data_IF_034315224883
#
_entry.id   IF_034315224883
#
_cell.length_a   1.000
_cell.length_b   1.000
_cell.length_c   1.000
_cell.angle_alpha   90.00
_cell.angle_beta   90.00
_cell.angle_gamma   90.00
#
_symmetry.space_group_name_H-M   'P 1'
#
loop_
_entity.id
_entity.type
_entity.pdbx_description
1 polymer ?
#
# COMPACT_ATOMS: atom_id res chain seq x y z
N UNK A 1 22.48 81.26 2.03
CA UNK A 1 21.62 80.33 1.59
C UNK A 1 22.90 79.49 1.34
N UNK A 2 22.79 77.96 1.22
CA UNK A 2 23.73 76.91 1.43
C UNK A 2 25.03 76.79 2.91
N UNK A 3 25.50 75.78 3.43
CA UNK A 3 25.16 74.23 3.50
C UNK A 3 26.10 74.00 4.64
N UNK A 4 25.39 73.00 5.11
CA UNK A 4 26.38 72.11 6.38
C UNK A 4 25.94 70.68 5.83
N UNK A 5 26.91 70.17 5.40
CA UNK A 5 26.86 68.24 5.33
C UNK A 5 27.25 67.26 6.34
N UNK A 6 26.20 66.62 6.34
CA UNK A 6 26.68 65.08 5.91
C UNK A 6 28.08 64.58 6.46
N UNK A 7 28.49 63.30 7.20
CA UNK A 7 27.63 62.01 7.81
C UNK A 7 28.82 61.57 8.69
N UNK A 8 28.05 60.82 9.82
CA UNK A 8 28.15 59.36 10.07
C UNK A 8 29.90 58.92 9.60
N UNK A 9 29.96 58.07 11.12
CA UNK A 9 30.63 56.90 10.88
C UNK A 9 30.58 56.08 12.37
N UNK A 10 30.95 54.60 12.23
CA UNK A 10 30.44 53.85 13.18
C UNK A 10 31.00 53.46 14.08
N UNK A 11 31.04 53.02 15.47
CA UNK A 11 31.49 51.97 15.96
C UNK A 11 30.73 50.91 16.89
N UNK A 12 31.05 49.88 17.13
CA UNK A 12 30.98 48.91 18.36
C UNK A 12 29.63 48.34 18.96
N UNK A 13 28.91 46.89 18.47
CA UNK A 13 29.50 46.04 19.57
C UNK A 13 28.54 45.96 20.82
N UNK A 14 27.44 45.08 20.75
CA UNK A 14 26.50 44.08 21.39
C UNK A 14 25.46 43.26 20.76
N UNK A 15 25.32 41.97 20.85
CA UNK A 15 25.43 40.64 22.10
C UNK A 15 24.36 40.23 21.63
N UNK A 16 24.20 38.41 21.26
CA UNK A 16 23.02 37.61 21.34
C UNK A 16 21.92 38.06 21.61
N UNK A 17 21.26 37.10 20.91
CA UNK A 17 20.43 36.03 20.97
C UNK A 17 19.79 35.00 19.70
N UNK A 18 20.19 33.78 20.26
CA UNK A 18 20.11 33.23 19.04
C UNK A 18 18.96 32.73 18.90
N UNK A 19 18.61 33.08 17.45
CA UNK A 19 17.02 32.27 16.47
C UNK A 19 16.24 30.84 17.18
N UNK A 20 15.45 30.97 18.19
CA UNK A 20 15.25 29.84 19.02
C UNK A 20 14.21 29.20 17.45
N UNK A 21 14.48 27.35 17.51
CA UNK A 21 13.89 26.89 16.56
C UNK A 21 12.35 27.57 16.38
N UNK A 22 12.11 27.59 14.92
CA UNK A 22 10.38 27.53 14.62
C UNK A 22 9.98 25.95 14.90
N UNK A 23 9.77 25.96 15.98
CA UNK A 23 8.81 25.05 16.49
C UNK A 23 7.86 24.78 16.04
N UNK A 24 7.31 24.10 14.69
CA UNK A 24 6.21 23.65 13.77
C UNK A 24 5.23 24.08 14.90
N UNK A 25 4.14 24.60 14.86
CA UNK A 25 3.41 24.73 15.69
C UNK A 25 2.60 23.63 15.41
N UNK A 26 1.92 22.65 16.22
CA UNK A 26 1.21 21.84 16.48
C UNK A 26 -0.36 21.77 16.22
N UNK A 27 -1.06 21.31 15.13
CA UNK A 27 -2.63 21.85 15.16
C UNK A 27 -3.80 21.16 15.96
N UNK A 28 -3.98 21.72 16.62
CA UNK A 28 -4.39 20.79 17.82
C UNK A 28 -5.94 20.27 16.94
N UNK A 29 -6.47 19.30 17.96
CA UNK A 29 -7.47 18.47 17.25
C UNK A 29 -8.93 19.76 17.58
N UNK A 30 -9.61 20.30 17.09
CA UNK A 30 -10.73 21.05 17.37
C UNK A 30 -12.39 20.15 16.60
N UNK A 31 -13.55 20.47 17.79
CA UNK A 31 -14.52 19.81 17.71
C UNK A 31 -15.63 20.76 16.61
N UNK A 32 -15.80 20.35 15.71
CA UNK A 32 -16.68 20.93 14.63
C UNK A 32 -17.99 20.38 14.21
N UNK A 33 -18.99 20.59 14.85
CA UNK A 33 -20.15 20.43 13.61
C UNK A 33 -20.04 19.89 12.36
N UNK A 34 -20.54 19.01 11.86
CA UNK A 34 -20.22 18.41 10.27
C UNK A 34 -21.00 20.28 9.55
N UNK A 35 -20.81 20.48 8.67
CA UNK A 35 -21.33 21.14 7.89
C UNK A 35 -22.47 21.08 6.98
N UNK A 36 -23.76 21.15 6.61
CA UNK A 36 -24.62 20.77 5.95
C UNK A 36 -24.23 20.84 4.69
N UNK A 37 -24.73 19.67 3.56
CA UNK A 37 -24.81 19.85 2.51
C UNK A 37 -26.07 19.85 1.44
N UNK A 38 -25.99 19.87 0.45
CA UNK A 38 -27.19 19.57 -0.95
C UNK A 38 -26.81 19.03 -1.61
N UNK A 39 -25.71 18.40 -2.05
CA UNK A 39 -25.49 17.92 -3.03
C UNK A 39 -25.23 16.36 -3.27
N UNK A 40 -26.42 15.22 -3.84
CA UNK A 40 -27.01 14.14 -4.49
C UNK A 40 -25.55 13.24 -4.87
N UNK A 41 -24.75 12.62 -4.25
CA UNK A 41 -23.61 12.12 -4.80
C UNK A 41 -23.93 10.15 -4.62
N UNK A 42 -23.63 9.35 -5.75
CA UNK A 42 -23.43 8.11 -5.84
C UNK A 42 -22.29 7.38 -4.81
N UNK A 43 -22.26 6.36 -5.21
CA UNK A 43 -22.02 4.92 -4.40
C UNK A 43 -20.03 5.29 -4.33
N UNK A 44 -19.77 6.25 -5.34
CA UNK A 44 -18.10 6.32 -5.61
C UNK A 44 -17.90 5.58 -6.85
N UNK A 45 -18.90 4.80 -7.43
CA UNK A 45 -18.78 3.35 -8.20
C UNK A 45 -18.05 4.49 -9.65
N UNK A 46 -16.60 3.79 -10.20
CA UNK A 46 -15.66 3.97 -11.25
C UNK A 46 -15.87 3.11 -12.40
N UNK A 47 -16.16 3.29 -13.69
CA UNK A 47 -16.49 2.65 -15.08
C UNK A 47 -15.27 2.77 -15.32
N UNK A 48 -14.46 1.76 -16.26
CA UNK A 48 -13.08 1.80 -16.78
C UNK A 48 -13.16 0.83 -17.97
N UNK A 49 -12.60 0.83 -19.29
CA UNK A 49 -12.79 0.09 -20.26
C UNK A 49 -10.83 -0.53 -20.20
N UNK A 50 -10.09 -2.02 -20.23
CA UNK A 50 -9.23 -2.29 -20.09
C UNK A 50 -8.39 -2.40 -21.70
N UNK A 51 -7.45 -1.26 -22.07
CA UNK A 51 -7.02 -0.84 -23.21
C UNK A 51 -6.50 -2.27 -24.08
N UNK A 52 -6.04 -3.25 -23.27
CA UNK A 52 -5.02 -4.08 -23.36
C UNK A 52 -6.00 -5.28 -23.60
N UNK A 53 -7.26 -5.77 -22.93
CA UNK A 53 -7.94 -6.89 -22.98
C UNK A 53 -9.27 -6.73 -23.60
N UNK A 54 -9.47 -5.50 -23.91
CA UNK A 54 -10.78 -4.61 -24.55
C UNK A 54 -12.13 -5.18 -23.49
N UNK A 55 -11.66 -5.55 -21.92
CA UNK A 55 -12.82 -5.48 -21.20
C UNK A 55 -13.28 -4.55 -19.99
N UNK A 56 -14.64 -4.40 -20.01
CA UNK A 56 -15.36 -3.67 -19.38
C UNK A 56 -14.82 -3.93 -17.65
N UNK A 57 -14.51 -2.90 -17.10
CA UNK A 57 -14.36 -3.06 -15.58
C UNK A 57 -15.11 -1.70 -14.91
N UNK A 58 -15.47 -2.37 -13.88
CA UNK A 58 -16.11 -1.54 -12.61
C UNK A 58 -16.17 -1.47 -11.47
N UNK A 59 -15.69 -0.59 -10.60
CA UNK A 59 -15.22 -0.59 -9.43
C UNK A 59 -16.36 0.09 -8.16
N UNK A 60 -17.40 -1.05 -7.21
CA UNK A 60 -17.79 -0.07 -6.49
C UNK A 60 -17.08 -0.27 -4.97
N UNK A 61 -16.50 0.97 -4.56
CA UNK A 61 -16.16 0.87 -3.02
C UNK A 61 -17.15 0.38 -2.01
N UNK A 62 -16.65 -0.45 -1.03
CA UNK A 62 -17.65 -0.91 0.12
C UNK A 62 -17.39 0.49 1.33
N UNK A 63 -18.24 1.39 1.63
CA UNK A 63 -18.25 2.49 2.45
C UNK A 63 -17.90 1.52 4.06
N UNK A 64 -17.09 1.43 4.44
CA UNK A 64 -16.44 1.41 6.30
C UNK A 64 -16.27 2.31 6.81
N UNK A 65 -16.88 2.00 8.23
CA UNK A 65 -16.63 3.59 8.85
C UNK A 65 -15.39 3.38 9.50
N UNK A 66 -14.68 4.69 8.97
CA UNK A 66 -12.80 4.86 9.47
C UNK A 66 -12.47 4.55 10.77
N UNK A 67 -11.51 3.78 10.38
CA UNK A 67 -11.01 2.89 11.88
C UNK A 67 -9.99 4.47 12.44
N UNK A 68 -9.12 3.90 13.85
CA UNK A 68 -8.51 5.01 14.67
C UNK A 68 -7.47 5.36 13.91
N UNK A 69 -7.07 6.67 13.38
CA UNK A 69 -5.93 6.79 11.92
C UNK A 69 -6.01 6.29 11.07
N UNK A 70 -7.49 6.38 10.77
CA UNK A 70 -7.81 5.93 9.27
C UNK A 70 -7.26 4.12 8.59
N UNK A 71 -6.94 3.35 9.98
CA UNK A 71 -6.98 2.09 10.15
C UNK A 71 -7.74 1.26 10.31
N UNK A 72 -8.35 0.70 8.80
CA UNK A 72 -9.37 -0.03 8.75
C UNK A 72 -9.52 -0.65 7.29
N UNK A 73 -10.63 -1.83 7.33
CA UNK A 73 -10.37 -2.56 5.94
C UNK A 73 -11.03 -1.69 4.43
N UNK A 74 -10.38 -1.51 3.91
CA UNK A 74 -10.33 -0.99 2.09
C UNK A 74 -11.00 -2.04 1.73
N UNK A 75 -11.74 -2.06 0.87
CA UNK A 75 -12.68 -2.54 0.42
C UNK A 75 -14.07 -2.40 -0.76
N UNK A 76 -13.11 -3.35 -1.87
CA UNK A 76 -14.10 -2.48 -3.25
C UNK A 76 -14.40 -3.91 -3.76
N UNK A 77 -15.93 -3.93 -4.12
CA UNK A 77 -16.37 -4.79 -5.47
C UNK A 77 -16.11 -4.56 -6.92
N UNK A 78 -15.13 -5.61 -7.37
CA UNK A 78 -14.84 -5.15 -8.94
C UNK A 78 -15.48 -6.14 -9.55
N UNK A 79 -15.78 -5.97 -11.01
CA UNK A 79 -16.54 -6.01 -11.96
C UNK A 79 -15.54 -6.33 -13.28
N UNK A 80 -15.02 -7.50 -13.63
CA UNK A 80 -14.71 -7.56 -15.17
C UNK A 80 -15.58 -8.27 -15.83
N UNK A 81 -15.51 -8.05 -16.70
CA UNK A 81 -16.92 -8.40 -18.04
C UNK A 81 -15.79 -9.70 -18.33
N UNK A 82 -14.76 -9.84 -18.77
CA UNK A 82 -14.00 -11.34 -18.92
C UNK A 82 -14.21 -12.20 -17.74
N UNK A 83 -14.14 -12.08 -16.34
CA UNK A 83 -14.39 -12.19 -15.52
C UNK A 83 -15.58 -13.67 -15.26
N UNK A 84 -14.96 -14.91 -14.49
CA UNK A 84 -15.79 -16.09 -14.56
C UNK A 84 -17.25 -16.06 -13.29
N UNK A 85 -17.78 -16.57 -13.25
CA UNK A 85 -18.65 -16.97 -11.77
C UNK A 85 -18.09 -16.80 -10.24
N UNK A 86 -18.28 -16.10 -9.57
CA UNK A 86 -18.01 -16.39 -8.09
C UNK A 86 -18.98 -16.10 -7.09
N UNK A 87 -18.60 -15.60 -5.61
CA UNK A 87 -19.61 -15.35 -4.88
C UNK A 87 -20.62 -14.40 -4.94
N UNK A 88 -20.29 -13.41 -5.99
CA UNK A 88 -20.63 -12.26 -5.74
C UNK A 88 -21.62 -11.85 -6.93
N UNK A 89 -21.77 -13.40 -8.19
CA UNK A 89 -22.32 -13.36 -9.55
C UNK A 89 -21.34 -13.33 -10.02
N UNK A 90 -21.62 -13.51 -11.19
CA UNK A 90 -20.74 -13.35 -12.49
C UNK A 90 -19.86 -11.96 -13.32
N UNK A 91 -18.51 -12.45 -12.97
CA UNK A 91 -18.04 -10.78 -13.20
C UNK A 91 -17.24 -10.45 -11.98
N UNK A 92 -18.25 -10.78 -10.62
CA UNK A 92 -18.22 -9.99 -9.94
C UNK A 92 -17.14 -11.04 -8.53
N UNK A 93 -16.33 -9.73 -8.24
CA UNK A 93 -15.19 -10.49 -6.94
C UNK A 93 -15.21 -8.86 -6.12
N UNK A 94 -14.79 -9.93 -5.09
CA UNK A 94 -13.95 -9.02 -4.00
C UNK A 94 -12.76 -9.00 -3.85
N UNK A 95 -11.56 -8.52 -4.12
CA UNK A 95 -10.03 -8.77 -4.15
C UNK A 95 -10.04 -8.23 -2.50
N UNK A 96 -9.72 -9.93 -1.91
CA UNK A 96 -8.35 -9.39 -0.92
C UNK A 96 -7.29 -10.16 -1.01
N UNK A 97 -6.30 -9.66 -0.58
CA UNK A 97 -5.14 -10.03 -0.35
C UNK A 97 -5.03 -11.65 0.13
N UNK A 98 -3.95 -12.65 -0.54
CA UNK A 98 -4.41 -14.05 -0.50
C UNK A 98 -2.97 -14.70 -1.22
N UNK A 99 -2.27 -15.99 -0.43
CA UNK A 99 -1.59 -16.69 -1.26
C UNK A 99 -1.64 -17.79 -1.27
N UNK A 100 -1.88 -18.04 -2.39
CA UNK A 100 -2.48 -19.52 -3.62
C UNK A 100 -1.62 -20.25 -4.24
N UNK A 101 -1.80 -21.55 -4.09
CA UNK A 101 -1.08 -22.41 -4.97
C UNK A 101 -1.38 -22.24 -6.77
N UNK A 102 -0.29 -22.03 -7.16
CA UNK A 102 -0.46 -21.96 -8.33
C UNK A 102 -1.38 -23.22 -9.48
N UNK A 103 -2.34 -23.02 -10.15
CA UNK A 103 -3.04 -24.34 -11.13
C UNK A 103 -2.83 -24.33 -12.15
N UNK A 104 -2.16 -23.20 -12.75
CA UNK A 104 -2.12 -22.72 -14.73
C UNK A 104 -1.13 -23.82 -15.06
N UNK A 105 -0.43 -24.23 -14.24
CA UNK A 105 0.83 -25.16 -15.28
C UNK A 105 0.70 -26.54 -14.69
N UNK A 106 -0.90 -26.73 -13.96
CA UNK A 106 -0.56 -28.49 -14.11
C UNK A 106 -1.63 -27.75 -11.98
N UNK A 107 -1.88 -29.09 -11.53
CA UNK A 107 -2.35 -29.62 -10.24
C UNK A 107 -1.30 -29.58 -9.30
N UNK A 108 -1.57 -28.70 -8.31
CA UNK A 108 -0.33 -28.61 -7.23
C UNK A 108 -0.63 -30.13 -6.72
N UNK A 109 0.74 -30.81 -5.97
CA UNK A 109 1.15 -32.27 -5.97
C UNK A 109 0.68 -32.21 -4.32
N UNK A 110 0.96 -31.09 -3.82
CA UNK A 110 1.29 -30.68 -1.97
C UNK A 110 2.48 -31.57 -1.36
N UNK A 111 3.35 -31.35 -2.30
CA UNK A 111 4.64 -32.14 -1.91
C UNK A 111 5.54 -31.30 -1.41
N UNK A 112 5.39 -30.58 -0.11
CA UNK A 112 5.76 -29.54 0.60
C UNK A 112 7.41 -29.60 1.20
N UNK A 113 7.75 -30.62 1.02
CA UNK A 113 8.86 -31.10 1.77
C UNK A 113 9.88 -30.86 0.29
N UNK A 114 9.47 -31.50 -1.03
CA UNK A 114 9.97 -31.13 -2.19
C UNK A 114 9.84 -29.99 -2.93
N UNK A 115 9.33 -29.08 -2.79
CA UNK A 115 8.44 -28.32 -3.37
C UNK A 115 8.18 -28.46 -4.77
N UNK A 116 7.14 -28.75 -4.74
CA UNK A 116 6.61 -29.11 -6.15
C UNK A 116 5.77 -28.24 -6.43
N UNK A 117 5.72 -27.09 -5.54
CA UNK A 117 4.30 -26.00 -6.39
C UNK A 117 4.72 -24.66 -6.35
N UNK A 118 4.27 -24.29 -6.88
CA UNK A 118 4.35 -22.07 -7.19
C UNK A 118 3.19 -21.75 -6.41
N UNK A 119 3.80 -20.74 -5.76
CA UNK A 119 2.60 -19.90 -4.80
C UNK A 119 2.50 -18.88 -5.97
N UNK A 120 1.40 -17.44 -5.22
CA UNK A 120 0.55 -16.68 -6.24
C UNK A 120 0.30 -15.86 -4.70
N UNK A 121 1.10 -14.31 -5.18
CA UNK A 121 0.38 -13.36 -4.01
C UNK A 121 -0.98 -12.78 -5.15
N UNK A 122 -2.00 -12.52 -4.32
CA UNK A 122 -2.98 -12.10 -4.79
C UNK A 122 -3.47 -12.11 -5.95
N UNK A 123 -3.40 -13.65 -6.20
CA UNK A 123 -3.61 -14.06 -7.61
C UNK A 123 -2.75 -13.92 -8.98
N UNK A 124 -2.04 -12.82 -8.66
CA UNK A 124 -1.50 -12.49 -9.90
C UNK A 124 0.44 -12.48 -9.72
N UNK A 125 1.42 -12.38 -9.23
CA UNK A 125 2.15 -12.39 -8.60
C UNK A 125 2.91 -13.52 -8.51
N UNK A 126 3.54 -14.59 -9.25
CA UNK A 126 4.47 -16.06 -8.87
C UNK A 126 5.47 -15.73 -7.79
N UNK A 127 5.68 -16.25 -6.75
CA UNK A 127 6.12 -16.50 -5.79
C UNK A 127 7.49 -17.45 -5.80
N UNK A 128 9.02 -16.90 -5.47
CA UNK A 128 9.41 -17.26 -6.11
C UNK A 128 10.70 -17.22 -4.68
N UNK A 129 11.38 -18.64 -4.37
CA UNK A 129 12.07 -18.75 -2.70
C UNK A 129 13.55 -18.04 -2.62
N UNK A 130 13.42 -17.29 -2.07
CA UNK A 130 15.13 -16.49 -2.20
C UNK A 130 16.04 -17.47 -1.61
N UNK A 131 16.95 -17.60 -2.42
CA UNK A 131 18.22 -18.11 -2.14
C UNK A 131 19.14 -17.88 -1.74
N UNK A 132 20.02 -17.79 -0.74
CA UNK A 132 21.57 -17.90 -0.33
C UNK A 132 22.92 -18.07 -1.82
N UNK A 133 23.36 -17.22 -1.39
CA UNK A 133 24.94 -17.72 -2.98
C UNK A 133 25.45 -18.90 -2.78
N UNK A 134 24.85 -20.13 -1.24
CA UNK A 134 25.63 -21.03 -1.75
C UNK A 134 24.41 -21.97 -2.51
N UNK A 135 23.50 -21.83 -3.18
CA UNK A 135 22.33 -22.27 -3.99
C UNK A 135 21.30 -22.93 -2.78
N UNK A 136 21.54 -22.61 -1.67
CA UNK A 136 20.48 -23.11 -0.21
C UNK A 136 19.54 -22.11 -0.30
N UNK A 137 18.45 -22.44 -0.49
CA UNK A 137 17.44 -21.77 0.32
C UNK A 137 17.48 -20.94 1.58
N UNK A 138 16.91 -19.88 1.47
CA UNK A 138 17.08 -19.12 3.07
C UNK A 138 16.10 -19.91 3.54
N UNK A 139 16.45 -20.30 5.29
CA UNK A 139 15.92 -20.94 5.82
C UNK A 139 16.11 -20.26 7.30
N UNK A 140 15.20 -19.56 8.08
CA UNK A 140 15.29 -19.32 9.59
C UNK A 140 14.54 -19.95 10.54
N UNK A 141 15.55 -20.38 11.39
CA UNK A 141 14.79 -21.67 12.49
C UNK A 141 14.68 -20.73 13.88
N UNK A 142 14.92 -19.72 13.53
CA UNK A 142 15.56 -18.99 14.92
C UNK A 142 14.10 -17.65 15.34
N UNK A 143 13.91 -16.84 14.36
CA UNK A 143 12.39 -16.53 14.51
C UNK A 143 11.03 -16.88 15.54
N UNK A 144 11.11 -17.98 15.22
CA UNK A 144 9.60 -18.70 15.99
C UNK A 144 10.45 -19.90 15.89
N UNK A 145 10.26 -20.47 17.74
CA UNK A 145 10.75 -21.98 17.99
C UNK A 145 9.80 -23.12 17.13
N UNK A 146 9.95 -24.08 16.81
CA UNK A 146 9.53 -25.12 15.88
C UNK A 146 9.25 -24.79 14.72
N UNK A 147 9.31 -23.55 13.84
CA UNK A 147 8.84 -23.41 12.51
C UNK A 147 10.30 -23.26 11.89
N UNK A 148 10.70 -23.74 10.61
CA UNK A 148 11.45 -23.37 9.05
C UNK A 148 10.84 -22.84 8.50
N UNK A 149 11.18 -21.38 8.85
CA UNK A 149 10.72 -19.76 7.50
C UNK A 149 11.55 -19.89 6.40
N UNK A 150 10.40 -19.60 5.27
CA UNK A 150 11.38 -20.12 4.02
C UNK A 150 10.92 -18.11 3.40
N UNK A 151 11.57 -17.73 2.98
CA UNK A 151 11.37 -16.38 2.53
C UNK A 151 11.09 -16.38 1.14
N UNK A 152 9.68 -15.81 0.84
CA UNK A 152 9.52 -15.44 -0.82
C UNK A 152 9.89 -13.89 -1.32
N UNK A 153 9.94 -13.64 -2.71
CA UNK A 153 9.53 -12.76 -3.34
C UNK A 153 9.18 -12.80 -4.44
N UNK A 154 7.87 -11.52 -4.98
CA UNK A 154 7.54 -11.43 -6.31
C UNK A 154 8.22 -11.88 -7.62
N UNK A 155 7.97 -12.44 -8.24
CA UNK A 155 8.82 -12.55 -9.16
C UNK A 155 9.34 -11.11 -10.22
N UNK A 156 8.17 -10.76 -9.94
CA UNK A 156 8.38 -9.08 -10.57
C UNK A 156 8.58 -8.04 -9.29
N UNK A 157 9.13 -7.33 -8.64
CA UNK A 157 9.06 -6.91 -7.37
C UNK A 157 8.30 -5.30 -7.46
N UNK A 158 7.53 -4.71 -6.54
CA UNK A 158 6.80 -3.35 -7.06
C UNK A 158 6.90 -3.22 -5.45
N UNK A 159 6.13 -3.98 -4.34
CA UNK A 159 6.05 -3.47 -2.93
C UNK A 159 6.75 -3.48 -2.53
N UNK A 160 8.58 -4.13 -2.15
CA UNK A 160 9.20 -4.51 -1.32
C UNK A 160 8.48 -5.22 0.40
N UNK A 161 7.11 -6.13 0.22
CA UNK A 161 6.95 -6.65 1.06
C UNK A 161 7.75 -7.82 1.14
N UNK A 162 7.83 -8.39 2.34
CA UNK A 162 8.52 -9.50 3.26
C UNK A 162 7.15 -10.44 3.70
N UNK A 163 7.84 -11.62 2.56
CA UNK A 163 7.17 -12.95 2.56
C UNK A 163 7.25 -13.99 3.18
N UNK A 164 6.76 -14.85 3.52
CA UNK A 164 7.32 -15.75 4.63
C UNK A 164 6.14 -16.74 4.55
N UNK A 165 6.71 -18.06 4.27
CA UNK A 165 6.39 -19.52 4.56
C UNK A 165 6.49 -20.12 6.11
#
# INVERSE_FOLDING_TARGET
>A
MFEIPAANSQSTAAGSVPSDGTRSAANPPAISLPTGGGAIRGIGEKFAANPVTGTGSLSVPIATSPGRSGFGPQLSLSYDSGAGNGLFGFGWNLGLPAITRKTSQGLPQYLDADESDSFLLSGAEDLVPVVKPNGLRECDETTAPGFQIHRYLPRIEGLFARIER
#
